data_IF_830115037369
#
_entry.id   IF_830115037369
#
_cell.length_a   1.000
_cell.length_b   1.000
_cell.length_c   1.000
_cell.angle_alpha   90.00
_cell.angle_beta   90.00
_cell.angle_gamma   90.00
#
_symmetry.space_group_name_H-M   'P 1'
#
loop_
_entity.id
_entity.type
_entity.pdbx_description
1 polymer ?
#
# COMPACT_ATOMS: atom_id res chain seq x y z
N UNK A 1 10.70 -20.85 -23.08
CA UNK A 1 9.95 -20.02 -21.92
C UNK A 1 10.15 -20.02 -20.69
N UNK A 2 11.19 -19.20 -20.11
CA UNK A 2 12.01 -19.16 -18.63
C UNK A 2 10.62 -18.34 -17.89
N UNK A 3 9.85 -19.47 -17.04
CA UNK A 3 9.09 -18.33 -15.98
C UNK A 3 10.11 -18.26 -14.60
N UNK A 4 10.85 -16.90 -14.40
CA UNK A 4 11.15 -16.63 -13.39
C UNK A 4 10.04 -17.07 -12.64
N UNK A 5 10.38 -17.58 -11.35
CA UNK A 5 9.96 -17.92 -9.90
C UNK A 5 10.56 -16.92 -8.81
N UNK A 6 9.34 -16.06 -8.60
CA UNK A 6 9.52 -15.41 -7.69
C UNK A 6 8.74 -15.82 -6.29
N UNK A 7 9.15 -15.42 -5.04
CA UNK A 7 8.36 -15.59 -4.27
C UNK A 7 7.61 -14.67 -3.62
N UNK A 8 7.51 -13.22 -4.07
CA UNK A 8 6.88 -12.17 -4.56
C UNK A 8 6.76 -11.41 -5.59
N UNK A 9 5.71 -10.55 -5.85
CA UNK A 9 6.09 -9.32 -6.91
C UNK A 9 5.68 -8.43 -6.31
N UNK A 10 6.22 -7.03 -6.31
CA UNK A 10 5.52 -6.05 -5.79
C UNK A 10 5.05 -5.26 -7.44
N UNK A 11 3.97 -4.75 -7.10
CA UNK A 11 2.89 -4.27 -8.72
C UNK A 11 2.68 -2.94 -8.18
N UNK A 12 3.19 -1.77 -9.16
CA UNK A 12 2.85 -0.30 -8.63
C UNK A 12 1.53 -0.20 -9.78
N UNK A 13 0.67 0.25 -9.28
CA UNK A 13 -0.42 0.73 -10.42
C UNK A 13 0.03 1.91 -11.28
N UNK A 14 -0.16 1.92 -12.04
CA UNK A 14 0.15 3.20 -13.14
C UNK A 14 -0.52 4.46 -13.30
N UNK A 15 -1.72 3.78 -13.07
CA UNK A 15 -2.45 5.09 -13.41
C UNK A 15 -3.99 5.07 -12.78
N UNK A 16 -4.64 5.87 -11.27
CA UNK A 16 -5.77 5.37 -11.10
C UNK A 16 -5.66 3.99 -10.10
N UNK A 17 -6.50 3.14 -10.56
CA UNK A 17 -6.18 1.99 -9.70
C UNK A 17 -7.95 1.02 -9.77
N UNK A 18 -8.75 1.47 -9.83
CA UNK A 18 -10.19 0.62 -10.80
C UNK A 18 -10.46 -0.10 -12.19
N UNK A 19 -9.54 0.60 -13.13
CA UNK A 19 -9.35 0.50 -14.53
C UNK A 19 -7.96 0.39 -14.90
N UNK A 20 -7.02 0.44 -14.16
CA UNK A 20 -5.77 0.08 -13.80
C UNK A 20 -5.38 -1.82 -14.78
N UNK A 21 -4.57 -1.36 -15.64
CA UNK A 21 -4.71 -2.97 -15.85
C UNK A 21 -3.83 -3.86 -15.10
N UNK A 22 -3.26 -3.37 -14.28
CA UNK A 22 -2.51 -4.05 -12.80
C UNK A 22 -3.87 -4.66 -12.02
N UNK A 23 -5.02 -4.28 -12.14
CA UNK A 23 -6.13 -4.82 -11.17
C UNK A 23 -6.60 -6.21 -11.59
N UNK A 24 -5.78 -6.40 -12.70
CA UNK A 24 -5.81 -7.87 -13.18
C UNK A 24 -5.60 -8.64 -12.29
N UNK A 25 -4.94 -8.79 -11.20
CA UNK A 25 -4.64 -9.49 -10.13
C UNK A 25 -5.98 -9.49 -9.43
N UNK A 26 -6.41 -10.63 -9.30
CA UNK A 26 -7.85 -10.92 -8.30
C UNK A 26 -7.59 -11.40 -6.79
N UNK A 27 -5.98 -11.68 -6.53
CA UNK A 27 -6.14 -12.12 -4.92
C UNK A 27 -4.65 -11.56 -4.38
N UNK A 28 -4.39 -10.77 -4.24
CA UNK A 28 -3.37 -10.07 -4.47
C UNK A 28 -3.15 -10.42 -2.70
N UNK A 29 -1.71 -10.59 -1.94
CA UNK A 29 -1.56 -10.53 -0.74
C UNK A 29 -1.49 -10.21 0.39
N UNK A 30 -1.65 -8.36 -0.14
CA UNK A 30 -1.73 -7.63 0.19
C UNK A 30 -1.55 -6.01 -0.26
N UNK A 31 -2.44 -5.26 -0.15
CA UNK A 31 -2.77 -3.97 -0.86
C UNK A 31 -1.89 -2.77 -0.14
N UNK A 32 -1.61 -1.47 -0.63
CA UNK A 32 -1.12 -0.40 -0.15
C UNK A 32 -1.74 1.00 -0.84
N UNK A 33 -2.06 2.04 -0.32
CA UNK A 33 -2.19 2.86 -0.82
C UNK A 33 -1.15 4.12 -0.02
N UNK A 34 -0.79 4.93 -1.20
CA UNK A 34 0.58 5.51 -0.54
C UNK A 34 0.07 6.92 0.01
N UNK A 35 0.64 8.41 -0.12
CA UNK A 35 -0.22 9.23 0.43
C UNK A 35 -0.53 9.85 -1.03
N UNK A 36 -1.80 10.25 -0.93
CA UNK A 36 -2.75 11.02 -2.26
C UNK A 36 -2.39 12.79 -2.26
N UNK A 37 -2.15 12.53 -3.63
CA UNK A 37 -2.32 14.82 -3.85
C UNK A 37 -3.36 14.54 -5.36
N UNK A 38 -3.30 15.38 -5.57
CA UNK A 38 -3.79 16.02 -6.95
C UNK A 38 -2.87 15.37 -8.00
N UNK A 39 -2.99 14.25 -8.45
CA UNK A 39 -2.35 13.71 -9.21
C UNK A 39 -3.56 13.38 -10.16
N UNK A 40 -2.87 13.73 -12.10
CA UNK A 40 -4.23 13.40 -12.95
C UNK A 40 -5.44 13.49 -13.16
N UNK A 41 -5.75 15.00 -12.33
CA UNK A 41 -7.08 15.19 -12.65
C UNK A 41 -7.81 14.90 -13.37
N UNK A 42 -7.39 15.50 -14.46
CA UNK A 42 -8.38 15.49 -15.96
C UNK A 42 -8.60 14.07 -16.14
N UNK A 43 -8.21 12.78 -15.56
CA UNK A 43 -8.51 11.61 -15.59
C UNK A 43 -9.38 10.78 -14.31
N UNK A 44 -8.66 11.37 -13.09
CA UNK A 44 -9.44 11.01 -11.94
C UNK A 44 -10.15 11.54 -11.10
N UNK A 45 -10.71 12.63 -11.92
CA UNK A 45 -11.55 13.87 -10.97
C UNK A 45 -10.58 14.94 -10.61
N UNK A 46 -11.17 15.98 -10.40
CA UNK A 46 -10.91 17.42 -9.24
C UNK A 46 -10.99 17.20 -7.79
N UNK A 47 -11.10 16.39 -7.53
CA UNK A 47 -10.87 16.24 -5.88
C UNK A 47 -10.01 15.15 -5.25
N UNK A 48 -9.76 14.77 -3.81
CA UNK A 48 -8.84 14.14 -3.76
C UNK A 48 -9.83 12.83 -3.58
N UNK A 49 -11.30 13.12 -3.27
CA UNK A 49 -12.44 12.17 -2.98
C UNK A 49 -12.81 11.12 -4.24
N UNK A 50 -12.62 12.34 -5.44
CA UNK A 50 -12.42 11.52 -6.32
C UNK A 50 -11.18 10.53 -7.21
N UNK A 51 -9.94 10.92 -6.88
CA UNK A 51 -8.74 10.54 -6.60
C UNK A 51 -8.64 9.27 -6.23
N UNK A 52 -9.06 9.18 -4.75
CA UNK A 52 -8.97 8.07 -3.99
C UNK A 52 -9.85 6.98 -4.30
N UNK A 53 -11.46 7.56 -4.92
CA UNK A 53 -12.10 6.33 -5.21
C UNK A 53 -11.47 5.40 -6.65
N UNK A 54 -10.58 6.01 -7.29
CA UNK A 54 -10.21 5.50 -8.30
C UNK A 54 -8.67 4.40 -7.91
N UNK A 55 -8.25 5.04 -6.75
CA UNK A 55 -7.00 4.48 -5.95
C UNK A 55 -7.59 2.99 -5.21
N UNK A 56 -8.69 3.62 -4.48
CA UNK A 56 -9.23 2.29 -3.38
C UNK A 56 -10.20 1.28 -4.62
N UNK A 57 -10.19 1.58 -5.67
CA UNK A 57 -10.31 0.36 -6.63
C UNK A 57 -9.68 -0.97 -6.39
N UNK A 58 -8.32 -0.96 -5.68
CA UNK A 58 -7.15 -1.57 -6.23
C UNK A 58 -7.81 -2.89 -4.59
N UNK A 59 -8.23 -2.63 -3.85
CA UNK A 59 -8.86 -3.02 -2.59
C UNK A 59 -9.91 -4.61 -3.07
N UNK A 60 -9.44 -5.58 -2.32
CA UNK A 60 -10.14 -6.96 -2.67
C UNK A 60 -11.30 -7.66 -1.09
N UNK A 61 -11.99 -7.79 -1.61
CA UNK A 61 -12.80 -8.79 -0.54
C UNK A 61 -11.86 -9.51 0.48
N UNK A 62 -11.77 -9.13 1.51
CA UNK A 62 -10.97 -9.68 2.87
C UNK A 62 -9.39 -9.79 2.88
N UNK A 63 -9.07 -9.07 1.93
CA UNK A 63 -7.45 -9.06 1.26
C UNK A 63 -7.08 -7.69 2.31
N UNK A 64 -6.27 -7.55 3.23
CA UNK A 64 -5.55 -6.84 4.24
C UNK A 64 -5.67 -5.57 3.28
N UNK A 65 -5.46 -4.44 3.74
CA UNK A 65 -4.90 -3.22 3.08
C UNK A 65 -4.30 -2.03 3.84
N UNK A 66 -3.32 -1.76 3.19
CA UNK A 66 -2.40 -0.38 4.50
C UNK A 66 -2.74 0.96 3.89
N UNK A 67 -2.99 2.11 4.75
CA UNK A 67 -2.48 3.45 3.60
C UNK A 67 -1.78 3.94 4.98
N UNK A 68 -1.41 5.25 4.75
CA UNK A 68 -0.95 6.14 5.67
C UNK A 68 -2.46 7.33 5.88
N UNK A 69 -1.82 7.99 6.65
CA UNK A 69 -2.76 9.26 6.94
C UNK A 69 -2.86 9.92 5.81
N UNK A 70 -4.22 10.44 5.35
CA UNK A 70 -4.84 10.96 4.26
C UNK A 70 -5.52 12.33 4.71
N UNK A 71 -5.60 13.28 3.57
CA UNK A 71 -6.69 14.48 3.88
C UNK A 71 -7.95 13.72 3.87
N UNK A 72 -8.58 14.75 5.22
CA UNK A 72 -10.14 14.18 5.40
C UNK A 72 -11.13 13.56 4.00
N UNK A 73 -11.13 14.37 2.55
CA UNK A 73 -11.85 13.87 1.92
C UNK A 73 -11.66 12.83 1.38
N UNK A 74 -10.18 12.28 1.32
CA UNK A 74 -9.68 11.32 0.53
C UNK A 74 -9.84 9.82 1.63
N UNK A 75 -9.60 10.69 3.04
CA UNK A 75 -9.57 9.59 4.00
C UNK A 75 -10.88 8.46 4.10
N UNK A 76 -11.85 9.68 4.23
CA UNK A 76 -13.59 8.96 4.08
C UNK A 76 -13.79 8.08 3.08
N UNK A 77 -13.33 8.12 2.25
CA UNK A 77 -13.54 7.54 0.88
C UNK A 77 -12.67 5.97 0.95
N UNK A 78 -11.81 6.10 1.11
CA UNK A 78 -10.76 4.94 1.24
C UNK A 78 -11.20 4.07 2.67
N UNK A 79 -11.90 4.60 4.01
CA UNK A 79 -12.72 3.96 4.95
C UNK A 79 -13.92 2.94 4.32
N UNK A 80 -14.63 4.24 3.85
CA UNK A 80 -16.36 3.38 2.96
C UNK A 80 -15.60 2.68 2.11
N UNK A 81 -14.82 2.51 1.16
CA UNK A 81 -14.78 1.23 0.23
C UNK A 81 -14.01 0.21 1.06
N UNK A 82 -13.17 0.44 2.09
CA UNK A 82 -12.77 -0.66 2.51
C UNK A 82 -13.67 -1.22 3.34
N UNK A 83 -15.00 -0.55 4.42
CA UNK A 83 -15.80 -1.25 4.81
C UNK A 83 -16.68 -1.88 3.77
N UNK A 84 -16.87 -1.49 2.80
CA UNK A 84 -17.92 -1.71 2.12
C UNK A 84 -17.83 -3.31 1.01
N UNK A 85 -16.35 -3.56 1.07
CA UNK A 85 -15.22 -5.15 0.84
C UNK A 85 -14.99 -5.56 1.97
N UNK A 86 -15.84 -5.24 2.81
CA UNK A 86 -14.82 -5.91 4.14
C UNK A 86 -13.31 -6.21 4.50
N UNK A 87 -12.58 -5.41 4.01
CA UNK A 87 -11.13 -4.87 3.66
C UNK A 87 -10.61 -4.80 5.07
N UNK A 88 -9.89 -5.66 5.55
CA UNK A 88 -9.00 -5.50 6.84
C UNK A 88 -8.06 -3.78 6.77
N UNK A 89 -8.24 -2.83 6.98
CA UNK A 89 -7.98 -1.41 6.73
C UNK A 89 -7.27 -1.28 7.94
N UNK A 90 -5.77 -1.01 7.78
CA UNK A 90 -5.26 -0.57 8.61
C UNK A 90 -4.53 0.96 8.90
N UNK A 91 -4.35 1.72 9.37
CA UNK A 91 -3.47 3.49 9.03
C UNK A 91 -2.02 3.41 9.64
N UNK A 92 -0.92 3.47 8.73
CA UNK A 92 -0.10 2.92 9.18
C UNK A 92 0.69 4.64 9.56
N UNK A 93 0.80 4.96 10.84
CA UNK A 93 1.83 5.97 11.29
C UNK A 93 3.52 6.13 10.62
N UNK A 94 3.92 7.35 10.38
CA UNK A 94 5.22 7.27 9.72
C UNK A 94 6.10 6.71 10.89
N UNK A 95 7.06 6.17 10.11
CA UNK A 95 8.37 5.92 11.21
C UNK A 95 8.96 7.46 11.50
N UNK A 96 8.77 7.35 13.57
CA UNK A 96 10.05 8.20 13.81
C UNK A 96 11.17 7.82 13.98
N UNK A 97 12.32 8.92 14.87
CA UNK A 97 13.37 8.70 14.78
C UNK A 97 13.47 7.31 16.21
N UNK A 98 12.55 7.18 16.99
CA UNK A 98 12.58 5.58 17.70
C UNK A 98 12.49 4.37 17.32
N UNK A 99 11.99 4.52 15.93
CA UNK A 99 11.36 3.07 15.38
C UNK A 99 12.53 2.58 14.84
N UNK A 100 13.35 3.83 13.87
CA UNK A 100 14.52 3.59 13.09
C UNK A 100 15.62 2.87 13.69
N UNK A 101 15.82 3.61 15.03
CA UNK A 101 16.76 2.38 15.81
C UNK A 101 18.19 3.18 15.28
N UNK A 102 18.65 4.30 14.91
CA UNK A 102 19.83 5.02 14.29
C UNK A 102 19.93 4.75 12.48
N UNK A 103 18.94 3.98 11.97
CA UNK A 103 19.09 4.12 10.44
C UNK A 103 18.57 5.33 9.51
N UNK A 104 19.04 5.57 8.45
CA UNK A 104 19.20 6.84 8.02
C UNK A 104 18.11 6.27 6.58
N UNK A 105 16.91 6.80 6.53
CA UNK A 105 16.64 6.90 5.33
C UNK A 105 17.88 7.24 3.77
N UNK A 106 17.92 6.34 2.78
CA UNK A 106 18.79 6.73 1.72
C UNK A 106 17.83 7.82 0.89
N UNK A 107 16.68 7.99 1.41
CA UNK A 107 16.37 9.42 0.30
C UNK A 107 15.26 10.70 1.70
N UNK A 108 15.66 11.89 0.71
CA UNK A 108 15.36 13.18 1.69
C UNK A 108 14.02 13.23 1.66
N UNK A 109 13.59 14.15 2.74
CA UNK A 109 12.48 14.37 2.79
C UNK A 109 11.16 13.78 3.79
N UNK A 110 10.36 14.69 4.38
CA UNK A 110 9.37 13.66 5.13
C UNK A 110 7.96 12.77 5.10
N UNK A 111 7.77 12.92 3.65
CA UNK A 111 7.16 11.74 3.53
C UNK A 111 7.50 10.49 3.42
N UNK A 112 9.38 10.45 3.16
CA UNK A 112 9.60 9.18 2.95
C UNK A 112 9.82 8.21 4.26
N UNK A 113 9.33 8.92 5.66
CA UNK A 113 9.16 8.80 6.81
C UNK A 113 7.49 7.84 6.77
N UNK A 114 6.40 8.35 6.16
CA UNK A 114 5.63 7.47 5.64
C UNK A 114 5.72 6.43 4.74
N UNK A 115 6.26 6.77 3.88
CA UNK A 115 6.51 5.53 2.58
C UNK A 115 7.41 4.41 3.54
N UNK A 116 8.60 4.24 4.21
CA UNK A 116 9.19 3.58 5.15
C UNK A 116 7.86 2.78 5.65
N UNK A 117 7.55 3.32 6.34
CA UNK A 117 6.30 2.77 7.47
C UNK A 117 5.20 1.99 6.51
N UNK A 118 4.71 2.50 5.73
CA UNK A 118 4.12 1.77 4.78
C UNK A 118 4.53 0.57 4.29
N UNK A 119 5.80 1.02 3.66
CA UNK A 119 6.46 -0.48 2.82
C UNK A 119 6.81 -1.56 3.83
N UNK A 120 6.95 -1.23 5.55
CA UNK A 120 7.42 -2.48 6.42
C UNK A 120 6.15 -2.80 7.04
N UNK A 121 5.04 -2.12 6.84
CA UNK A 121 3.26 -2.90 7.00
C UNK A 121 3.35 -3.98 6.17
N UNK A 122 3.24 -3.06 4.41
CA UNK A 122 2.99 -4.07 3.93
C UNK A 122 3.78 -5.74 3.60
N UNK A 123 5.40 -5.32 3.91
CA UNK A 123 6.23 -6.65 3.91
C UNK A 123 6.06 -7.34 5.04
N UNK A 124 5.67 -6.76 6.09
CA UNK A 124 5.23 -7.51 7.53
C UNK A 124 4.01 -8.54 6.92
N UNK A 125 2.88 -8.28 6.64
CA UNK A 125 1.89 -8.52 6.42
C UNK A 125 1.83 -9.76 5.55
N UNK A 126 2.63 -9.69 4.36
CA UNK A 126 3.22 -10.66 3.15
C UNK A 126 3.79 -11.51 4.10
N UNK A 127 4.82 -11.15 5.35
CA UNK A 127 5.50 -12.39 5.70
C UNK A 127 4.87 -13.04 6.59
N UNK A 128 3.80 -12.68 7.40
CA UNK A 128 3.35 -13.22 8.06
C UNK A 128 2.18 -14.15 7.24
N UNK A 129 1.51 -13.79 6.43
CA UNK A 129 0.46 -14.47 5.50
C UNK A 129 1.32 -16.09 4.77
N UNK A 130 2.04 -15.51 4.46
CA UNK A 130 2.70 -16.44 3.67
C UNK A 130 3.78 -18.08 4.49
N UNK A 131 4.02 -17.26 5.68
CA UNK A 131 4.86 -17.93 6.53
C UNK A 131 6.56 -18.03 5.82
N UNK A 132 6.51 -17.02 5.16
CA UNK A 132 8.25 -16.76 4.57
C UNK A 132 8.92 -16.27 5.62
N UNK A 133 8.90 -15.83 6.88
CA UNK A 133 9.37 -15.77 8.22
C UNK A 133 11.02 -16.14 8.15
N UNK A 134 10.55 -17.61 8.31
CA UNK A 134 11.41 -18.28 8.97
C UNK A 134 13.21 -18.29 7.63
N UNK A 135 12.37 -17.88 6.61
CA UNK A 135 13.84 -17.91 5.32
C UNK A 135 14.22 -16.11 5.48
N UNK A 136 13.62 -15.88 6.01
CA UNK A 136 14.53 -14.30 6.07
C UNK A 136 15.44 -14.38 7.92
N UNK A 137 14.56 -15.01 8.34
CA UNK A 137 15.58 -15.26 9.92
C UNK A 137 16.73 -16.11 9.59
N UNK A 138 17.40 -16.59 8.71
CA UNK A 138 18.23 -17.77 8.44
C UNK A 138 18.88 -16.73 7.43
N UNK A 139 19.08 -16.08 7.21
CA UNK A 139 19.79 -14.74 6.58
C UNK A 139 20.51 -13.92 7.24
N UNK A 140 19.67 -13.72 8.89
CA UNK A 140 20.44 -12.79 9.39
C UNK A 140 21.43 -13.52 10.37
N UNK A 141 22.09 -14.38 9.85
CA UNK A 141 23.20 -14.95 10.83
C UNK A 141 24.80 -14.82 10.53
#
# INVERSE_FOLDING_TARGET
MLLLLVDAAIIEVGLGGTEDSTNAIKEPTVCGITSLGMDHTEILGDTLGQIASHKAGIFKPKVPAFTVPQPPEAMDVIIERAKELMVPLEVTEPLDCKQMKGLTLGLSGDHQFYNAALAVSLSRCWLQRTGNWEKVCQNVS
#
